data_IF_026170578842
#
_entry.id   IF_026170578842
#
_cell.length_a   1.000
_cell.length_b   1.000
_cell.length_c   1.000
_cell.angle_alpha   90.00
_cell.angle_beta   90.00
_cell.angle_gamma   90.00
#
_symmetry.space_group_name_H-M   'P 1'
#
loop_
_entity.id
_entity.type
_entity.pdbx_description
1 polymer ?
#
# COMPACT_ATOMS: atom_id res chain seq x y z
N UNK A 1 0.63 1.76 7.70
CA UNK A 1 0.02 1.74 6.01
C UNK A 1 -1.16 2.93 6.49
N UNK A 2 -0.81 3.79 5.97
CA UNK A 2 -1.96 4.71 5.58
C UNK A 2 -2.91 4.52 4.34
N UNK A 3 -4.42 4.60 4.68
CA UNK A 3 -5.26 4.75 3.31
C UNK A 3 -5.76 5.84 3.05
N UNK A 4 -5.53 6.47 2.33
CA UNK A 4 -6.05 7.56 1.75
C UNK A 4 -7.58 7.60 0.77
N UNK A 5 -8.57 8.00 0.84
CA UNK A 5 -9.70 7.98 0.22
C UNK A 5 -9.93 9.52 -1.07
N UNK A 6 -9.66 9.45 -1.66
CA UNK A 6 -10.51 10.42 -2.86
C UNK A 6 -11.32 10.59 -3.45
N UNK A 7 -12.10 11.19 -3.52
CA UNK A 7 -13.86 10.94 -4.30
C UNK A 7 -13.91 11.81 -5.12
N UNK A 8 -14.68 12.30 -6.14
CA UNK A 8 -15.72 13.10 -6.45
C UNK A 8 -16.96 12.98 -7.43
N UNK A 9 -17.59 13.64 -7.92
CA UNK A 9 -18.60 13.77 -8.79
C UNK A 9 -18.47 14.17 -10.05
N UNK A 10 -18.51 14.05 -11.14
CA UNK A 10 -18.32 14.76 -12.40
C UNK A 10 -19.08 14.25 -13.40
N UNK A 11 -20.20 15.44 -13.98
CA UNK A 11 -21.14 14.86 -15.28
C UNK A 11 -20.05 15.78 -15.75
N UNK A 12 -20.38 14.92 -17.58
CA UNK A 12 -19.75 15.04 -18.44
C UNK A 12 -19.34 15.93 -18.96
N UNK A 13 -18.59 16.86 -18.55
CA UNK A 13 -18.12 18.29 -19.64
C UNK A 13 -16.82 19.07 -18.17
N UNK A 14 -16.46 18.81 -17.18
CA UNK A 14 -15.63 18.91 -16.41
C UNK A 14 -14.77 17.80 -16.02
N UNK A 15 -13.96 17.02 -16.71
CA UNK A 15 -13.25 16.35 -16.27
C UNK A 15 -12.43 16.30 -15.43
N UNK A 16 -12.19 17.28 -13.95
CA UNK A 16 -11.40 17.22 -13.14
C UNK A 16 -12.14 17.33 -12.03
N UNK A 17 -12.45 16.45 -11.02
CA UNK A 17 -13.41 16.64 -9.50
C UNK A 17 -12.15 15.58 -8.86
N UNK A 18 -11.05 16.02 -8.56
CA UNK A 18 -10.38 15.59 -6.85
C UNK A 18 -11.11 16.76 -5.92
N UNK A 19 -12.08 16.10 -5.19
CA UNK A 19 -13.04 16.85 -4.02
C UNK A 19 -11.91 16.43 -3.15
N UNK A 20 -11.07 16.82 -2.58
CA UNK A 20 -9.77 17.00 -1.54
C UNK A 20 -11.56 17.17 -0.54
N UNK A 21 -10.98 16.65 1.02
CA UNK A 21 -12.13 16.75 1.70
C UNK A 21 -11.43 18.05 2.20
N UNK A 22 -12.80 18.75 1.80
CA UNK A 22 -12.71 20.34 2.64
C UNK A 22 -13.86 21.13 3.51
N UNK A 23 -13.71 19.96 4.39
CA UNK A 23 -14.89 20.15 5.71
C UNK A 23 -13.62 20.52 6.81
N UNK A 24 -13.47 21.71 7.66
CA UNK A 24 -13.34 21.93 8.85
C UNK A 24 -13.25 21.03 10.01
N UNK A 25 -12.08 20.83 10.34
CA UNK A 25 -11.42 20.72 11.66
C UNK A 25 -12.56 20.75 12.67
N UNK A 26 -13.21 19.82 13.35
CA UNK A 26 -13.54 19.42 14.62
C UNK A 26 -14.31 18.33 14.44
N UNK A 27 -13.87 17.13 15.06
CA UNK A 27 -14.69 15.89 15.33
C UNK A 27 -13.93 14.86 16.02
N UNK A 28 -13.95 14.33 17.58
CA UNK A 28 -13.92 13.66 18.31
C UNK A 28 -12.80 12.11 17.72
N UNK A 29 -11.68 11.66 17.91
CA UNK A 29 -10.91 10.77 17.47
C UNK A 29 -11.67 9.63 17.88
N UNK A 30 -12.34 9.05 16.30
CA UNK A 30 -12.85 7.36 16.72
C UNK A 30 -11.91 6.29 15.79
N UNK A 31 -11.81 5.43 16.78
CA UNK A 31 -10.81 4.71 16.54
C UNK A 31 -11.34 3.40 15.16
N UNK A 32 -10.53 4.04 13.77
CA UNK A 32 -10.89 3.39 12.61
C UNK A 32 -10.16 2.11 12.76
N UNK A 33 -10.51 0.36 12.45
CA UNK A 33 -9.58 -0.61 12.58
C UNK A 33 -9.83 -0.59 11.26
N UNK A 34 -9.16 -0.03 10.63
CA UNK A 34 -9.28 -0.15 8.98
C UNK A 34 -8.80 -1.23 7.80
N UNK A 35 -7.97 -2.19 8.26
CA UNK A 35 -7.28 -3.06 7.14
C UNK A 35 -8.29 -4.25 7.09
N UNK A 36 -9.46 -3.94 7.07
CA UNK A 36 -10.35 -4.85 6.81
C UNK A 36 -11.88 -4.71 6.24
N UNK A 37 -12.36 -2.98 7.11
CA UNK A 37 -13.19 -2.23 7.01
C UNK A 37 -13.49 -1.46 5.76
N UNK A 38 -12.08 -1.32 4.84
CA UNK A 38 -12.06 -0.41 3.83
C UNK A 38 -13.02 -1.08 2.61
N UNK A 39 -12.91 -2.18 2.12
CA UNK A 39 -13.36 -2.77 1.22
C UNK A 39 -14.95 -2.92 1.29
N UNK A 40 -15.40 -3.33 2.26
CA UNK A 40 -16.77 -3.29 2.59
C UNK A 40 -17.00 -1.68 2.69
N UNK A 41 -16.44 -0.77 2.82
CA UNK A 41 -17.34 0.65 2.82
C UNK A 41 -16.94 0.98 1.86
N UNK A 42 -16.17 1.01 0.54
CA UNK A 42 -15.81 1.88 0.00
C UNK A 42 -16.09 1.44 -1.65
N UNK A 43 -16.81 0.33 -1.96
CA UNK A 43 -16.97 -0.25 -3.33
C UNK A 43 -18.15 -0.87 -3.55
N UNK A 44 -18.71 -0.96 -2.03
CA UNK A 44 -20.39 -2.07 -2.16
C UNK A 44 -19.94 -3.59 -2.90
N UNK A 45 -18.56 -4.10 -2.06
CA UNK A 45 -18.66 -5.27 -2.11
C UNK A 45 -19.33 -6.09 -1.59
N UNK A 46 -19.48 -7.46 -1.98
CA UNK A 46 -21.12 -8.13 -1.77
C UNK A 46 -20.74 -9.24 -0.61
N UNK A 47 -21.20 -9.03 0.72
CA UNK A 47 -21.47 -10.30 1.09
C UNK A 47 -20.81 -10.33 2.30
N UNK A 48 -20.43 -8.67 2.91
CA UNK A 48 -19.48 -8.52 3.86
C UNK A 48 -20.33 -7.27 4.83
N UNK A 49 -21.00 -7.40 5.72
CA UNK A 49 -21.38 -6.01 6.65
C UNK A 49 -20.92 -5.34 6.86
N UNK A 50 -20.72 -3.76 6.79
CA UNK A 50 -19.88 -3.06 7.05
C UNK A 50 -20.22 -2.65 8.78
N UNK A 51 -19.37 -2.38 8.75
CA UNK A 51 -18.89 -2.16 10.64
C UNK A 51 -19.13 -0.26 10.48
N UNK A 52 -19.21 -0.11 12.27
CA UNK A 52 -19.69 1.24 12.54
C UNK A 52 -18.20 1.98 11.92
N UNK A 53 -17.38 1.69 11.99
CA UNK A 53 -15.43 2.68 11.70
C UNK A 53 -16.08 2.68 9.71
N UNK A 54 -16.44 1.16 9.02
CA UNK A 54 -16.66 1.38 8.03
C UNK A 54 -18.03 2.24 7.37
N UNK A 55 -18.94 2.26 8.21
CA UNK A 55 -19.98 3.59 7.59
C UNK A 55 -19.65 4.81 7.92
N UNK A 56 -18.81 5.08 9.20
CA UNK A 56 -18.33 6.23 9.77
C UNK A 56 -17.56 6.61 8.56
N UNK A 57 -16.70 6.05 7.66
CA UNK A 57 -15.56 6.58 6.46
C UNK A 57 -16.57 6.68 5.08
N UNK A 58 -17.36 5.84 5.07
CA UNK A 58 -18.15 5.91 3.91
C UNK A 58 -18.78 7.26 3.91
N UNK A 59 -20.04 7.60 5.28
CA UNK A 59 -20.46 9.19 5.71
C UNK A 59 -18.93 10.44 5.32
N UNK A 60 -18.23 10.10 5.96
CA UNK A 60 -17.00 11.13 5.68
C UNK A 60 -16.51 11.04 3.74
N UNK A 61 -16.21 10.44 3.20
CA UNK A 61 -16.01 10.58 2.15
C UNK A 61 -17.47 11.12 0.87
N UNK A 62 -18.65 10.50 1.63
CA UNK A 62 -20.10 10.64 0.96
C UNK A 62 -20.44 10.20 -0.39
N UNK A 63 -21.39 9.97 -1.29
CA UNK A 63 -21.04 9.61 -2.41
C UNK A 63 -20.41 10.29 -3.13
N UNK A 64 -19.91 9.17 -3.99
CA UNK A 64 -18.71 9.07 -5.53
C UNK A 64 -19.01 8.63 -5.98
N UNK A 65 -19.23 8.53 -7.32
CA UNK A 65 -18.97 8.10 -8.54
C UNK A 65 -17.85 7.47 -9.07
N UNK A 66 -16.67 8.06 -9.07
CA UNK A 66 -15.11 7.78 -9.29
C UNK A 66 -14.40 7.61 -7.52
N UNK A 67 -13.89 6.99 -6.79
CA UNK A 67 -13.37 6.60 -5.86
C UNK A 67 -11.76 6.27 -6.26
N UNK A 68 -10.80 7.12 -5.81
CA UNK A 68 -9.20 6.74 -5.78
C UNK A 68 -8.53 6.77 -4.39
N UNK A 69 -8.38 5.19 -4.08
CA UNK A 69 -7.86 4.95 -2.96
C UNK A 69 -6.41 4.80 -3.06
N UNK A 70 -5.54 5.45 -2.11
CA UNK A 70 -4.17 4.98 -2.49
C UNK A 70 -3.48 4.55 -1.09
N UNK A 71 -2.55 3.28 -1.12
CA UNK A 71 -2.36 2.52 -0.26
C UNK A 71 -0.72 3.23 -0.02
N UNK A 72 -0.18 3.68 0.83
CA UNK A 72 1.39 4.06 0.99
C UNK A 72 1.66 3.03 2.10
N UNK A 73 2.75 2.02 1.01
CA UNK A 73 3.13 1.19 2.17
C UNK A 73 4.64 2.13 3.03
N UNK A 74 4.63 1.41 4.35
CA UNK A 74 5.93 2.20 5.40
C UNK A 74 5.11 3.76 5.90
N UNK A 75 4.03 4.32 5.27
CA UNK A 75 3.67 5.22 5.42
C UNK A 75 3.08 5.27 7.57
N UNK A 76 3.83 5.63 8.06
CA UNK A 76 3.06 5.68 9.37
C UNK A 76 2.53 7.21 9.78
N UNK A 77 2.42 6.95 11.32
CA UNK A 77 1.43 8.41 11.74
C UNK A 77 2.84 9.30 11.87
N UNK A 78 3.95 8.94 12.86
CA UNK A 78 5.05 9.56 12.74
C UNK A 78 5.65 10.38 11.60
N UNK A 79 5.66 9.60 10.75
CA UNK A 79 6.22 10.30 9.17
C UNK A 79 5.55 11.42 8.89
N UNK A 80 3.82 11.17 8.74
CA UNK A 80 2.77 12.32 8.48
C UNK A 80 2.83 13.72 9.09
N UNK A 81 2.97 13.38 10.78
CA UNK A 81 2.95 14.21 11.65
C UNK A 81 4.61 15.29 11.43
N UNK A 82 5.30 14.41 11.29
CA UNK A 82 6.81 15.06 10.84
C UNK A 82 7.00 16.29 9.52
N UNK A 83 5.72 16.08 8.87
CA UNK A 83 5.81 16.76 7.67
C UNK A 83 5.36 18.37 8.03
N UNK A 84 6.09 19.35 6.82
CA UNK A 84 5.45 20.68 6.78
C UNK A 84 4.14 20.60 7.47
N UNK A 85 3.29 21.93 7.97
CA UNK A 85 2.05 22.01 8.41
C UNK A 85 1.29 22.26 7.27
N UNK A 86 1.88 23.10 5.93
CA UNK A 86 1.73 23.31 4.37
C UNK A 86 1.65 21.74 3.37
N UNK A 87 1.82 20.81 3.87
CA UNK A 87 1.50 19.82 3.02
C UNK A 87 0.23 19.41 3.29
N UNK A 88 0.08 18.74 1.62
CA UNK A 88 -1.07 18.60 0.91
C UNK A 88 -1.50 17.26 1.84
N UNK A 89 -1.16 16.49 2.45
CA UNK A 89 -1.73 14.80 3.24
C UNK A 89 -1.83 15.53 4.10
N UNK A 90 -1.04 16.88 5.14
CA UNK A 90 -1.00 16.74 6.44
C UNK A 90 -2.32 17.76 6.48
N UNK A 91 -2.59 18.34 5.54
CA UNK A 91 -3.90 19.94 5.70
C UNK A 91 -4.98 18.76 5.02
N UNK A 92 -5.28 17.45 4.56
CA UNK A 92 -5.94 16.41 4.60
C UNK A 92 -6.26 15.57 5.51
N UNK A 93 -5.70 15.57 6.44
CA UNK A 93 -5.67 14.87 7.51
C UNK A 93 -6.96 14.68 8.07
N UNK A 94 -7.65 13.30 8.25
CA UNK A 94 -8.75 13.46 8.84
C UNK A 94 -8.27 12.19 10.04
N UNK A 95 -7.80 11.34 9.95
CA UNK A 95 -7.93 9.99 11.19
C UNK A 95 -6.94 9.07 10.62
N UNK A 96 -6.16 8.74 11.75
CA UNK A 96 -5.38 7.53 11.82
C UNK A 96 -6.19 6.26 11.93
N UNK A 97 -5.77 5.44 11.03
CA UNK A 97 -5.95 3.82 10.81
C UNK A 97 -5.32 2.73 11.61
N UNK A 98 -5.71 2.25 12.74
CA UNK A 98 -5.26 1.01 13.06
C UNK A 98 -5.08 -0.42 11.84
N UNK A 99 -3.64 -0.59 11.54
CA UNK A 99 -3.92 -1.77 10.92
C UNK A 99 -3.81 -3.04 11.80
N UNK A 100 -3.60 -3.85 11.28
CA UNK A 100 -3.68 -5.34 11.39
C UNK A 100 -2.59 -6.20 12.40
N UNK A 101 -2.89 -7.57 13.42
CA UNK A 101 -1.16 -7.38 13.60
C UNK A 101 -1.40 -8.77 12.87
N UNK A 102 -0.28 -9.59 12.99
CA UNK A 102 1.34 -8.27 12.69
C UNK A 102 1.10 -7.47 11.44
N UNK A 103 1.68 -6.29 11.98
CA UNK A 103 1.64 -4.86 10.57
C UNK A 103 2.47 -5.29 9.81
N UNK A 104 2.57 -6.34 9.12
CA UNK A 104 3.77 -6.33 7.65
C UNK A 104 2.91 -6.31 6.34
N UNK A 105 4.02 -5.86 5.08
CA UNK A 105 3.21 -6.40 3.99
C UNK A 105 2.00 -6.88 3.91
N UNK A 106 2.76 -7.76 3.81
CA UNK A 106 1.85 -9.37 3.48
C UNK A 106 0.73 -9.27 4.11
N UNK A 107 0.68 -9.06 5.38
CA UNK A 107 -0.23 -9.42 6.11
C UNK A 107 -1.61 -8.20 6.27
N UNK A 108 -1.41 -6.97 5.83
CA UNK A 108 -1.90 -6.16 6.07
C UNK A 108 -2.58 -6.10 4.27
N UNK A 109 -1.73 -6.35 3.58
CA UNK A 109 -2.22 -5.78 2.07
C UNK A 109 -3.61 -7.48 2.01
N UNK A 110 -3.27 -8.26 2.33
CA UNK A 110 -4.28 -9.45 2.49
C UNK A 110 -5.32 -9.23 2.81
N UNK A 111 -5.20 -8.55 4.23
CA UNK A 111 -7.04 -7.65 4.96
C UNK A 111 -7.32 -7.34 4.38
N UNK A 112 -6.51 -5.93 3.98
CA UNK A 112 -6.90 -5.31 2.97
C UNK A 112 -7.60 -5.58 1.67
N UNK A 113 -7.33 -6.80 1.13
CA UNK A 113 -7.95 -7.06 -0.20
C UNK A 113 -9.01 -8.25 0.26
N UNK A 114 -8.85 -8.51 1.15
CA UNK A 114 -10.59 -10.14 1.37
C UNK A 114 -11.14 -9.23 2.74
N UNK A 115 -10.91 -7.89 2.80
CA UNK A 115 -11.62 -7.32 4.29
C UNK A 115 -11.81 -8.62 4.89
N UNK A 116 -10.80 -9.46 5.87
CA UNK A 116 -10.94 -10.37 7.03
C UNK A 116 -9.81 -10.32 7.37
N UNK A 117 -10.26 -11.12 8.85
CA UNK A 117 -9.01 -10.61 9.67
C UNK A 117 -7.49 -11.87 9.28
N UNK A 118 -6.43 -11.41 9.60
CA UNK A 118 -5.25 -12.72 9.50
C UNK A 118 -5.87 -14.29 9.54
N UNK A 119 -6.41 -13.98 10.86
CA UNK A 119 -7.15 -15.40 11.18
C UNK A 119 -7.50 -16.49 10.17
N UNK A 120 -8.63 -15.38 9.35
CA UNK A 120 -9.57 -15.85 8.45
C UNK A 120 -9.05 -16.15 7.05
N UNK A 121 -8.38 -15.23 6.70
CA UNK A 121 -7.94 -15.72 5.08
C UNK A 121 -6.18 -15.94 5.44
N UNK A 122 -5.60 -16.69 6.45
CA UNK A 122 -4.44 -17.38 6.85
C UNK A 122 -3.30 -17.03 6.65
N UNK A 123 -2.90 -15.59 6.29
CA UNK A 123 -1.69 -15.17 6.00
C UNK A 123 -0.87 -14.04 7.22
N UNK A 124 0.07 -14.32 8.04
CA UNK A 124 0.06 -14.30 9.24
C UNK A 124 1.76 -13.32 9.47
N UNK A 125 2.00 -13.64 8.48
CA UNK A 125 3.32 -12.86 8.59
C UNK A 125 4.09 -12.81 6.73
N UNK A 126 5.14 -12.33 6.32
CA UNK A 126 6.12 -12.54 5.35
C UNK A 126 6.65 -14.22 5.41
N UNK A 127 6.23 -15.06 6.10
CA UNK A 127 6.38 -16.39 5.93
C UNK A 127 5.48 -17.30 6.65
N UNK A 128 4.92 -18.32 5.90
CA UNK A 128 3.77 -19.24 6.42
C UNK A 128 4.01 -20.72 6.29
N UNK A 129 3.84 -21.37 7.20
CA UNK A 129 3.66 -22.85 6.62
C UNK A 129 3.47 -23.33 5.50
N UNK A 130 3.62 -24.07 4.71
CA UNK A 130 3.27 -24.44 3.35
C UNK A 130 1.88 -25.68 3.66
N UNK A 131 1.48 -25.81 3.17
CA UNK A 131 0.18 -26.17 2.87
C UNK A 131 0.50 -27.79 2.74
N UNK A 132 -0.29 -28.84 3.38
CA UNK A 132 0.51 -30.49 3.44
C UNK A 132 1.40 -30.51 4.36
N UNK A 133 1.16 -31.46 5.43
CA UNK A 133 2.88 -32.28 6.13
C UNK A 133 4.04 -32.57 5.05
N UNK A 134 5.16 -31.61 5.17
CA UNK A 134 5.79 -32.63 4.93
C UNK A 134 6.54 -32.15 3.05
N UNK A 135 5.74 -31.24 2.59
CA UNK A 135 6.04 -31.18 0.88
C UNK A 135 6.95 -29.93 0.78
N UNK A 136 6.63 -28.80 1.44
CA UNK A 136 6.91 -27.12 1.96
C UNK A 136 6.98 -26.43 3.26
N UNK A 137 8.57 -26.69 3.35
CA UNK A 137 8.25 -25.97 4.74
C UNK A 137 7.67 -24.55 5.18
N UNK A 138 8.14 -23.68 4.50
CA UNK A 138 7.88 -22.41 4.88
C UNK A 138 7.82 -21.96 3.03
N UNK A 139 6.75 -21.09 3.05
CA UNK A 139 6.69 -20.35 1.91
C UNK A 139 6.90 -18.72 1.88
N UNK A 140 7.33 -17.87 1.35
CA UNK A 140 7.53 -16.15 1.18
C UNK A 140 5.80 -15.96 0.45
N UNK A 141 5.20 -15.38 1.15
CA UNK A 141 4.05 -14.49 0.77
C UNK A 141 3.98 -14.11 -0.40
N UNK A 142 4.63 -13.04 -0.16
CA UNK A 142 5.45 -11.85 -1.06
C UNK A 142 5.47 -12.01 -2.75
N UNK A 143 6.71 -13.43 -2.64
CA UNK A 143 6.95 -14.35 -3.61
C UNK A 143 6.18 -14.85 -4.34
N UNK A 144 5.08 -15.36 -3.91
CA UNK A 144 4.54 -16.81 -4.04
C UNK A 144 5.64 -17.85 -4.00
N UNK A 145 6.65 -18.10 -2.93
CA UNK A 145 7.61 -19.05 -3.62
C UNK A 145 8.13 -19.49 -2.16
N UNK A 146 8.65 -20.67 -2.34
CA UNK A 146 9.44 -21.67 -1.42
C UNK A 146 10.50 -20.52 -0.79
N UNK A 147 10.67 -20.60 0.27
CA UNK A 147 11.65 -19.89 1.17
C UNK A 147 12.97 -20.30 0.87
N UNK A 148 13.38 -21.24 1.13
CA UNK A 148 14.61 -21.74 0.75
C UNK A 148 15.72 -21.80 -0.45
N UNK A 149 14.97 -21.88 -1.41
CA UNK A 149 15.11 -22.28 -2.80
C UNK A 149 14.61 -20.95 -3.83
N UNK A 150 13.46 -20.50 -3.57
CA UNK A 150 12.92 -19.73 -4.51
C UNK A 150 12.14 -19.91 -5.35
N UNK A 151 12.21 -21.47 -5.24
CA UNK A 151 10.94 -22.25 -6.37
C UNK A 151 9.60 -21.45 -6.02
N UNK A 152 8.55 -20.97 -7.16
CA UNK A 152 7.31 -20.99 -7.50
C UNK A 152 6.69 -22.09 -6.82
N UNK A 153 4.76 -21.37 -6.34
CA UNK A 153 4.33 -22.57 -6.13
C UNK A 153 3.61 -23.04 -6.97
N UNK A 154 3.77 -23.09 -8.00
CA UNK A 154 3.53 -23.75 -9.28
C UNK A 154 3.87 -24.77 -9.98
N UNK A 155 5.16 -24.46 -9.05
CA UNK A 155 6.76 -25.42 -9.57
C UNK A 155 6.70 -26.89 -8.95
N UNK A 156 5.76 -26.81 -7.63
CA UNK A 156 5.74 -26.93 -6.35
C UNK A 156 4.54 -28.18 -6.53
N UNK A 157 3.37 -27.69 -7.40
CA UNK A 157 2.03 -28.52 -7.76
C UNK A 157 1.56 -27.76 -6.68
N UNK A 158 1.42 -26.71 -5.91
CA UNK A 158 0.85 -25.31 -5.14
C UNK A 158 -0.04 -25.23 -6.22
N UNK A 159 -1.00 -24.54 -5.55
CA UNK A 159 -2.43 -23.23 -6.19
C UNK A 159 -2.34 -21.96 -5.17
N UNK A 160 -2.01 -20.78 -5.70
CA UNK A 160 -2.65 -19.73 -4.77
C UNK A 160 -3.35 -20.00 -3.93
N UNK A 161 -4.33 -20.37 -3.83
CA UNK A 161 -5.52 -20.70 -3.19
C UNK A 161 -5.43 -21.67 -1.74
N UNK A 162 -3.65 -22.62 -2.05
CA UNK A 162 -3.69 -23.57 -0.98
C UNK A 162 -2.83 -22.60 0.39
N UNK A 163 -2.44 -20.82 0.22
CA UNK A 163 -2.16 -19.90 1.00
C UNK A 163 -3.12 -19.48 1.24
N UNK A 164 -4.02 -18.95 0.38
CA UNK A 164 -4.65 -17.74 0.65
C UNK A 164 -5.94 -18.37 0.50
N UNK A 165 -6.74 -18.40 1.98
CA UNK A 165 -8.36 -18.83 2.29
C UNK A 165 -9.65 -17.99 1.94
N UNK A 166 -9.27 -16.94 1.55
CA UNK A 166 -9.97 -15.70 1.33
C UNK A 166 -9.75 -15.29 0.06
N UNK A 167 -10.69 -14.97 -1.05
CA UNK A 167 -10.87 -14.40 -2.41
C UNK A 167 -10.94 -13.45 -2.22
N UNK A 168 -10.19 -12.68 -3.33
CA UNK A 168 -9.78 -10.53 -3.08
C UNK A 168 -11.23 -10.24 -3.36
N UNK A 169 -12.03 -9.07 -2.47
CA UNK A 169 -12.93 -8.28 -2.81
C UNK A 169 -12.88 -7.43 -4.03
N UNK A 170 -11.09 -7.13 -4.40
CA UNK A 170 -11.46 -6.20 -5.57
C UNK A 170 -11.72 -6.50 -6.90
N UNK A 171 -11.75 -8.01 -6.96
CA UNK A 171 -12.31 -8.43 -8.39
C UNK A 171 -14.26 -8.74 -7.87
N UNK A 172 -14.96 -7.89 -7.12
CA UNK A 172 -15.94 -8.41 -6.66
C UNK A 172 -16.91 -6.91 -6.32
N UNK A 173 -16.28 -5.64 -6.76
CA UNK A 173 -16.25 -4.35 -6.65
C UNK A 173 -17.20 -4.30 -7.58
N UNK A 174 -18.33 -3.91 -7.65
CA UNK A 174 -19.77 -3.34 -8.48
C UNK A 174 -19.19 -1.85 -8.91
N UNK A 175 -17.83 -1.98 -9.56
CA UNK A 175 -17.18 -0.55 -10.08
C UNK A 175 -16.01 -0.71 -10.90
N UNK A 176 -15.88 -0.22 -12.21
CA UNK A 176 -14.93 -0.18 -12.60
C UNK A 176 -13.70 -0.11 -12.32
N UNK A 177 -12.99 -0.92 -11.95
CA UNK A 177 -11.92 -1.07 -11.02
C UNK A 177 -10.50 -1.23 -11.94
N UNK A 178 -9.23 -0.22 -11.83
CA UNK A 178 -8.44 -0.41 -11.91
C UNK A 178 -7.14 -0.79 -10.39
N UNK A 179 -6.38 -1.56 -10.70
CA UNK A 179 -4.99 -1.76 -9.29
C UNK A 179 -3.81 -1.34 -10.18
N UNK A 180 -3.47 0.09 -9.81
CA UNK A 180 -2.27 0.46 -9.74
C UNK A 180 -0.70 -0.44 -8.83
N UNK A 181 -0.17 -0.71 -9.48
CA UNK A 181 1.35 -0.72 -8.39
C UNK A 181 2.49 -0.57 -9.46
N UNK A 182 3.71 -0.72 -8.35
CA UNK A 182 4.94 0.00 -9.32
C UNK A 182 5.14 -1.38 -10.40
N UNK A 183 5.72 -0.85 -11.33
CA UNK A 183 5.85 -2.11 -12.69
C UNK A 183 7.07 -3.07 -12.81
N UNK A 184 7.54 -3.41 -11.38
CA UNK A 184 8.44 -4.18 -10.86
C UNK A 184 7.63 -5.33 -10.06
N UNK A 185 6.28 -5.05 -9.47
CA UNK A 185 5.47 -5.48 -8.51
C UNK A 185 4.32 -6.09 -9.43
N UNK A 186 3.79 -5.17 -10.76
CA UNK A 186 2.34 -5.38 -11.37
C UNK A 186 2.21 -7.02 -11.98
N UNK A 187 3.40 -8.56 -11.68
CA UNK A 187 3.20 -9.16 -11.90
C UNK A 187 3.40 -10.43 -11.07
N UNK A 188 3.28 -11.37 -10.47
CA UNK A 188 3.94 -12.53 -9.48
C UNK A 188 2.39 -12.82 -8.73
N UNK A 189 2.59 -14.02 -8.47
CA UNK A 189 1.42 -14.65 -7.56
C UNK A 189 0.77 -14.25 -6.80
N UNK A 190 1.34 -13.30 -5.86
CA UNK A 190 0.65 -12.06 -4.20
C UNK A 190 -0.01 -11.38 -5.61
N UNK A 191 0.43 -10.69 -6.41
CA UNK A 191 -0.41 -9.45 -6.65
C UNK A 191 -1.63 -10.11 -8.07
N UNK A 192 -1.29 -11.51 -8.35
CA UNK A 192 -2.67 -11.99 -9.48
C UNK A 192 -3.45 -12.55 -8.08
N UNK A 193 -3.06 -12.76 -7.15
CA UNK A 193 -3.84 -13.03 -5.71
C UNK A 193 -4.85 -11.51 -5.47
N UNK A 194 -4.22 -10.63 -5.31
CA UNK A 194 -4.61 -9.21 -4.84
C UNK A 194 -5.94 -9.06 -5.43
N UNK A 195 -5.46 -9.01 -6.78
CA UNK A 195 -6.01 -8.68 -8.13
C UNK A 195 -6.98 -9.29 -8.43
N UNK A 196 -7.01 -10.65 -8.70
CA UNK A 196 -8.11 -11.52 -8.96
C UNK A 196 -8.74 -11.73 -10.50
N UNK A 197 -9.80 -11.31 -10.66
CA UNK A 197 -9.61 -10.79 -12.53
C UNK A 197 -9.49 -9.26 -12.23
N UNK A 198 -9.42 -8.44 -11.91
CA UNK A 198 -9.25 -6.59 -11.89
C UNK A 198 -7.77 -6.42 -12.73
N UNK A 199 -8.72 -5.35 -13.32
CA UNK A 199 -7.17 -4.76 -14.60
C UNK A 199 -6.26 -4.05 -13.42
N UNK A 200 -4.98 -4.56 -14.31
CA UNK A 200 -3.86 -3.94 -13.30
C UNK A 200 -2.75 -3.44 -14.59
N UNK A 201 -2.25 -2.48 -13.71
CA UNK A 201 -1.54 -1.26 -14.70
C UNK A 201 0.17 -0.79 -13.79
N UNK A 202 1.26 -1.36 -14.11
CA UNK A 202 2.58 -0.97 -13.59
C UNK A 202 2.50 0.41 -13.83
N UNK A 203 3.55 1.30 -12.97
CA UNK A 203 4.01 2.33 -12.90
C UNK A 203 5.16 2.92 -12.55
N UNK A 204 6.00 3.84 -13.75
CA UNK A 204 7.74 3.78 -13.35
C UNK A 204 7.55 4.82 -12.17
N UNK A 205 6.92 6.46 -12.11
CA UNK A 205 7.13 7.09 -11.36
C UNK A 205 5.60 7.57 -10.86
N UNK A 206 5.15 8.06 -9.47
CA UNK A 206 4.05 8.74 -8.99
C UNK A 206 3.32 9.26 -10.27
N UNK A 207 4.11 10.27 -10.37
CA UNK A 207 3.74 11.35 -11.87
C UNK A 207 2.76 10.47 -12.56
N UNK A 208 3.44 9.63 -13.33
CA UNK A 208 2.69 8.82 -14.31
C UNK A 208 1.35 7.60 -13.56
N UNK A 209 1.67 7.09 -12.63
CA UNK A 209 0.64 6.73 -11.66
C UNK A 209 -0.56 7.62 -11.80
N UNK A 210 -0.37 8.74 -11.29
CA UNK A 210 -1.55 9.79 -11.14
C UNK A 210 -2.34 9.98 -12.17
N UNK A 211 -1.65 10.43 -13.85
CA UNK A 211 -1.70 10.69 -15.22
C UNK A 211 -2.84 9.80 -15.26
N UNK A 212 -2.43 8.65 -14.74
CA UNK A 212 -2.98 7.00 -15.47
C UNK A 212 -4.30 6.90 -14.86
N UNK A 213 -4.33 7.25 -13.66
CA UNK A 213 -5.66 7.34 -12.78
C UNK A 213 -6.70 8.29 -13.19
N UNK A 214 -5.73 9.65 -13.78
CA UNK A 214 -7.05 10.47 -14.00
C UNK A 214 -7.76 10.30 -15.60
N UNK A 215 -6.42 9.81 -16.56
CA UNK A 215 -6.93 8.70 -17.80
C UNK A 215 -8.30 8.16 -17.70
N UNK A 216 -8.07 6.82 -16.92
CA UNK A 216 -8.82 6.03 -16.59
C UNK A 216 -10.23 6.26 -16.15
N UNK A 217 -9.87 7.45 -15.08
CA UNK A 217 -11.78 7.98 -14.60
C UNK A 217 -11.93 9.05 -15.43
N UNK A 218 -11.13 9.76 -16.37
CA UNK A 218 -11.90 10.33 -17.44
C UNK A 218 -12.55 9.76 -18.65
N UNK A 219 -12.32 8.33 -18.53
CA UNK A 219 -13.16 7.46 -19.71
C UNK A 219 -13.60 6.33 -19.42
N UNK A 220 -14.14 6.45 -17.69
CA UNK A 220 -14.86 5.55 -17.49
C UNK A 220 -16.41 5.54 -17.76
N UNK A 221 -16.97 4.78 -18.14
CA UNK A 221 -18.57 4.88 -18.79
C UNK A 221 -19.62 5.25 -17.48
N UNK A 222 -19.33 4.82 -16.26
CA UNK A 222 -19.76 4.86 -15.34
C UNK A 222 -18.99 4.66 -13.54
N UNK A 223 -19.64 4.54 -12.75
CA UNK A 223 -18.90 4.56 -11.32
C UNK A 223 -17.64 3.33 -11.61
N UNK A 224 -16.30 4.08 -10.98
CA UNK A 224 -14.77 3.37 -11.02
C UNK A 224 -14.87 3.80 -9.84
N UNK A 225 -13.48 3.17 -9.94
CA UNK A 225 -12.69 2.37 -8.65
C UNK A 225 -11.11 2.44 -8.72
N UNK A 226 -10.10 3.05 -8.67
CA UNK A 226 -8.82 2.90 -8.62
C UNK A 226 -7.98 2.89 -7.17
N UNK A 227 -7.45 1.75 -7.20
CA UNK A 227 -6.26 1.17 -5.96
C UNK A 227 -4.98 1.56 -6.35
N UNK A 228 -4.04 2.72 -6.05
CA UNK A 228 -2.68 2.98 -6.01
C UNK A 228 -1.98 2.51 -4.91
N UNK A 229 -1.06 1.35 -5.11
CA UNK A 229 -0.13 0.62 -3.88
C UNK A 229 1.05 1.68 -4.25
N UNK A 230 1.49 2.30 -3.40
CA UNK A 230 3.05 2.60 -3.53
C UNK A 230 3.62 2.62 -2.49
N UNK A 231 5.32 1.89 -2.41
CA UNK A 231 6.34 0.87 -2.28
C UNK A 231 6.96 2.07 -1.88
N UNK A 232 7.19 3.62 -2.30
CA UNK A 232 8.93 3.81 -2.37
C UNK A 232 8.90 4.14 -0.82
N UNK A 233 7.66 4.50 -0.07
CA UNK A 233 8.16 4.69 1.70
C UNK A 233 8.74 3.82 2.45
N UNK A 234 8.32 2.55 2.17
CA UNK A 234 8.57 1.57 3.21
C UNK A 234 9.90 0.95 2.08
N UNK A 235 10.11 1.12 0.69
CA UNK A 235 11.64 0.88 -0.07
C UNK A 235 12.86 1.70 1.00
N UNK A 236 12.58 2.72 0.46
CA UNK A 236 13.27 3.48 1.47
C UNK A 236 13.98 3.29 2.68
N UNK A 237 12.54 3.27 3.53
CA UNK A 237 12.67 2.58 5.43
C UNK A 237 13.96 1.45 5.38
N UNK A 238 13.57 0.26 4.46
CA UNK A 238 14.37 -0.65 4.06
C UNK A 238 15.62 -0.61 4.22
N UNK A 239 16.05 0.22 3.07
CA UNK A 239 17.35 0.44 2.50
C UNK A 239 17.74 1.78 3.44
N UNK A 240 17.19 2.65 3.99
CA UNK A 240 18.09 3.35 4.59
C UNK A 240 18.15 3.99 5.75
N UNK A 241 16.94 3.20 6.48
CA UNK A 241 16.30 3.52 7.56
C UNK A 241 15.07 4.25 7.83
N UNK A 242 14.21 4.00 8.94
CA UNK A 242 12.86 4.94 8.61
C UNK A 242 13.10 6.23 9.28
N UNK A 243 14.37 6.79 9.78
CA UNK A 243 14.55 8.56 10.25
C UNK A 243 15.52 8.74 9.08
N UNK A 244 15.83 8.37 7.61
CA UNK A 244 16.76 8.86 7.08
C UNK A 244 15.96 9.82 6.00
N UNK A 245 16.45 10.99 5.39
CA UNK A 245 16.26 11.66 4.79
C UNK A 245 15.37 11.09 3.09
N UNK A 246 15.49 10.13 2.51
CA UNK A 246 15.38 9.72 1.59
C UNK A 246 13.88 9.07 2.22
N UNK A 247 13.52 8.73 3.06
CA UNK A 247 12.16 8.37 3.71
C UNK A 247 11.35 9.81 3.72
N UNK A 248 11.52 10.69 4.31
CA UNK A 248 11.11 12.15 3.94
C UNK A 248 11.43 12.55 2.26
N UNK A 249 11.40 11.97 1.49
CA UNK A 249 11.73 12.17 0.00
C UNK A 249 11.22 11.39 -0.92
N UNK A 250 10.78 9.96 -0.33
CA UNK A 250 9.32 9.73 -0.80
C UNK A 250 7.89 10.21 -0.31
N UNK A 251 7.83 10.43 1.18
CA UNK A 251 6.75 11.15 1.39
C UNK A 251 6.49 12.29 0.92
N UNK A 252 7.36 13.17 0.46
CA UNK A 252 7.18 14.25 -0.19
C UNK A 252 6.98 14.73 -1.95
N UNK A 253 7.55 13.52 -2.49
CA UNK A 253 7.44 12.93 -3.57
C UNK A 253 5.69 12.08 -3.50
N UNK A 254 5.12 11.52 -2.90
CA UNK A 254 3.80 11.52 -2.84
C UNK A 254 2.79 12.61 -2.49
N UNK A 255 3.32 13.46 -1.35
CA UNK A 255 2.40 14.82 -1.44
C UNK A 255 1.88 15.43 -2.42
N UNK A 256 3.47 15.52 -2.94
CA UNK A 256 3.81 16.32 -4.60
C UNK A 256 2.87 16.14 -5.65
N UNK A 257 2.74 14.56 -5.46
CA UNK A 257 2.44 13.95 -7.43
C UNK A 257 0.89 14.10 -6.78
N UNK A 258 -0.01 13.68 -5.40
CA UNK A 258 -1.28 13.62 -5.22
C UNK A 258 -2.11 15.72 -5.04
N UNK A 259 -1.20 16.21 -4.41
CA UNK A 259 -1.53 17.89 -4.71
C UNK A 259 -0.88 18.33 -5.83
N UNK A 260 -0.45 18.12 -7.00
CA UNK A 260 -0.52 18.75 -8.24
C UNK A 260 -1.50 18.44 -9.45
N UNK A 261 -2.42 17.60 -8.87
CA UNK A 261 -3.92 16.85 -9.33
C UNK A 261 -4.95 17.77 -9.07
N UNK A 262 -4.95 17.78 -7.45
CA UNK A 262 -5.90 18.37 -6.88
C UNK A 262 -6.05 19.73 -6.84
N UNK A 263 -5.26 20.87 -7.58
CA UNK A 263 -5.26 21.84 -8.19
C UNK A 263 -5.25 22.34 -9.40
N UNK A 264 -5.78 21.15 -10.30
CA UNK A 264 -5.71 21.18 -11.56
C UNK A 264 -4.75 21.13 -12.78
N UNK A 265 -3.77 21.67 -12.31
CA UNK A 265 -2.49 21.54 -12.80
C UNK A 265 -2.47 21.02 -14.21
N UNK A 266 -2.05 21.28 -15.58
CA UNK A 266 -1.72 20.85 -16.65
C UNK A 266 -0.05 21.05 -16.57
N UNK A 267 0.08 20.38 -16.76
CA UNK A 267 1.61 19.55 -17.20
C UNK A 267 2.68 20.88 -16.64
N UNK A 268 3.00 21.26 -15.30
CA UNK A 268 4.31 21.82 -15.25
C UNK A 268 5.29 20.90 -15.06
N UNK A 269 6.69 20.74 -15.63
CA UNK A 269 7.60 19.76 -15.76
C UNK A 269 8.14 20.48 -14.46
N UNK A 270 8.51 19.14 -13.36
CA UNK A 270 9.28 19.46 -12.24
C UNK A 270 10.46 19.44 -12.61
N UNK A 271 11.37 20.25 -13.64
CA UNK A 271 12.81 20.45 -12.99
C UNK A 271 13.00 20.11 -11.77
N UNK A 272 13.07 18.82 -10.36
CA UNK A 272 13.88 19.02 -9.57
C UNK A 272 14.85 18.83 -9.79
N UNK A 273 16.03 19.67 -9.63
CA UNK A 273 17.39 20.16 -10.35
C UNK A 273 17.96 18.85 -8.84
N UNK A 274 18.14 17.67 -9.40
CA UNK A 274 18.97 16.20 -8.70
C UNK A 274 20.19 17.04 -8.55
N UNK A 275 20.89 17.64 -7.69
CA UNK A 275 22.47 17.80 -7.02
C UNK A 275 22.40 17.07 -5.63
N UNK A 276 22.71 15.60 -5.99
CA UNK A 276 23.23 15.52 -4.27
C UNK A 276 23.81 16.25 -3.58
N UNK A 277 24.48 16.70 -2.68
CA UNK A 277 25.78 17.11 -1.61
C UNK A 277 26.58 16.58 -2.05
N UNK A 278 27.53 16.76 -3.02
CA UNK A 278 29.10 16.36 -3.23
C UNK A 278 29.61 15.80 -1.93
N UNK A 279 30.27 14.34 -2.35
CA UNK A 279 31.33 13.93 -1.16
C UNK A 279 31.90 15.02 -0.49
N UNK A 280 31.47 15.74 1.00
CA UNK A 280 32.53 16.07 2.04
C UNK A 280 33.58 14.80 2.12
N UNK A 281 35.05 15.12 1.95
CA UNK A 281 36.01 14.58 1.81
C UNK A 281 36.15 14.00 3.56
N UNK A 282 35.66 13.61 4.33
CA UNK A 282 36.02 12.99 5.56
C UNK A 282 37.03 11.85 5.32
N UNK A 283 38.48 12.35 6.38
CA UNK A 283 39.69 11.25 6.97
C UNK A 283 39.39 10.20 6.60
N UNK A 284 39.95 9.68 5.74
CA UNK A 284 40.25 7.96 5.63
C UNK A 284 40.88 7.83 6.76
N UNK A 285 40.13 6.90 7.69
CA UNK A 285 40.62 5.93 8.81
C UNK A 285 40.05 4.77 9.13
N UNK A 286 40.75 4.21 8.52
CA UNK A 286 40.88 2.41 7.89
C UNK A 286 40.58 1.48 9.08
N UNK A 287 39.10 1.38 9.10
CA UNK A 287 38.80 0.29 9.65
C UNK A 287 37.28 -0.35 9.78
N UNK A 288 36.90 -0.59 8.15
CA UNK A 288 35.36 -0.95 7.79
C UNK A 288 35.89 -1.94 6.63
N UNK A 289 36.32 -2.88 6.82
CA UNK A 289 35.99 -4.48 5.83
C UNK A 289 35.89 -5.58 6.23
N UNK A 290 34.84 -5.49 7.27
CA UNK A 290 34.45 -6.78 7.67
C UNK A 290 32.86 -6.61 8.24
N UNK A 291 31.82 -5.73 7.76
CA UNK A 291 30.51 -5.83 8.06
C UNK A 291 29.07 -6.21 6.86
N UNK A 292 29.87 -7.24 6.39
CA UNK A 292 28.58 -7.94 5.97
C UNK A 292 28.78 -9.86 6.71
N UNK A 293 26.99 -10.01 7.32
CA UNK A 293 27.20 -11.44 7.08
C UNK A 293 27.17 -11.89 8.66
N UNK A 294 27.18 -11.04 10.01
CA UNK A 294 27.53 -11.84 11.45
C UNK A 294 26.35 -10.93 12.25
N UNK A 295 25.40 -10.70 12.05
CA UNK A 295 24.23 -10.28 13.13
C UNK A 295 23.44 -10.70 12.49
N UNK A 296 22.83 -11.50 11.96
CA UNK A 296 21.68 -12.63 11.98
C UNK A 296 21.74 -14.21 12.33
N UNK A 297 23.20 -14.70 12.29
CA UNK A 297 23.09 -15.90 12.62
C UNK A 297 23.78 -15.52 14.02
N UNK A 298 23.59 -15.35 15.19
CA UNK A 298 24.36 -15.59 16.40
C UNK A 298 23.52 -15.20 17.63
N UNK A 299 22.09 -15.16 17.25
CA UNK A 299 20.64 -14.86 18.19
C UNK A 299 20.49 -16.15 18.69
N UNK A 300 20.61 -17.51 17.90
CA UNK A 300 20.08 -18.56 17.57
C UNK A 300 20.24 -19.78 18.25
N UNK A 301 22.55 -19.68 18.45
CA UNK A 301 22.88 -20.64 18.72
C UNK A 301 22.75 -20.89 20.42
N UNK A 302 22.22 -20.08 21.35
CA UNK A 302 22.27 -20.24 22.86
C UNK A 302 21.04 -20.82 23.45
N UNK A 303 19.72 -21.15 22.54
CA UNK A 303 18.64 -21.44 23.02
C UNK A 303 18.59 -23.01 23.14
N UNK A 304 19.34 -23.31 22.34
CA UNK A 304 19.14 -25.20 22.21
C UNK A 304 19.84 -26.15 22.79
N UNK A 305 20.54 -25.78 23.62
CA UNK A 305 21.15 -26.25 24.85
C UNK A 305 20.67 -26.44 26.85
N UNK A 306 19.85 -25.74 26.55
CA UNK A 306 18.86 -26.14 28.03
C UNK A 306 16.83 -25.68 27.57
N UNK A 307 16.55 -27.05 27.22
CA UNK A 307 15.50 -27.46 27.11
C UNK A 307 15.27 -28.97 27.03
#
# INVERSE_FOLDING_TARGET
MHVCALGGRAHLAEATAFRAFDQGRAAARAELHAAYDTPTSFAGGPGIEPTAAARELETRIGATDHLVVVIADGLGLDLLESMPAASFLWQRFTDALHTVYPSTTAVALTSFHTASWPTEHGVTGYWVPGPGRGAVDTINVLECARRGDGRPLEALGLRVESIFARPTMLARVPRQTLFMLPARLVSGGFTDYLAGSTARQGYRSLADAVDSIVDFVGHASGPSCSVLYVSAIDDAAHEHGPAHLEVVGAVRALDAAVAHRAHGGSRASASACSQPPGPVAGRRDGTTREYRDRRYARAHHRAVRRG
#
